data_IF_876787619378
#
_entry.id   IF_876787619378
#
_cell.length_a   1.000
_cell.length_b   1.000
_cell.length_c   1.000
_cell.angle_alpha   90.00
_cell.angle_beta   90.00
_cell.angle_gamma   90.00
#
_symmetry.space_group_name_H-M   'P 1'
#
loop_
_entity.id
_entity.type
_entity.pdbx_description
1 polymer ?
#
# COMPACT_ATOMS: atom_id res chain seq x y z
N UNK A 1 41.82 -7.78 6.10
CA UNK A 1 41.10 -7.31 4.71
C UNK A 1 39.53 -8.27 4.68
N UNK A 2 38.61 -7.09 4.96
CA UNK A 2 37.40 -7.29 5.32
C UNK A 2 36.62 -7.84 3.99
N UNK A 3 35.96 -8.93 3.71
CA UNK A 3 35.52 -9.39 2.32
C UNK A 3 34.39 -8.59 2.87
N UNK A 4 33.85 -8.25 1.59
CA UNK A 4 32.10 -7.65 1.66
C UNK A 4 31.20 -8.49 1.38
N UNK A 5 30.30 -8.34 1.63
CA UNK A 5 29.37 -9.86 1.35
C UNK A 5 29.13 -9.82 -0.42
N UNK A 6 29.76 -10.41 -1.01
CA UNK A 6 28.94 -10.46 -2.63
C UNK A 6 27.63 -10.71 -2.58
N UNK A 7 26.56 -9.47 -2.80
CA UNK A 7 25.40 -10.10 -3.29
C UNK A 7 25.29 -10.65 -4.14
N UNK A 8 24.10 -12.04 -4.19
CA UNK A 8 24.11 -12.70 -5.83
C UNK A 8 23.60 -11.78 -7.04
N UNK A 9 24.42 -12.07 -7.86
CA UNK A 9 23.55 -11.31 -8.87
C UNK A 9 22.01 -12.12 -9.48
N UNK A 10 20.89 -11.29 -9.56
CA UNK A 10 20.01 -11.20 -9.74
C UNK A 10 19.95 -12.14 -10.97
N UNK A 11 19.66 -13.43 -10.63
CA UNK A 11 19.29 -14.37 -11.37
C UNK A 11 17.71 -14.14 -11.86
N UNK A 12 17.62 -14.37 -13.11
CA UNK A 12 16.24 -14.43 -13.55
C UNK A 12 14.51 -15.21 -13.15
N UNK A 13 15.11 -15.74 -11.78
CA UNK A 13 13.99 -16.80 -11.09
C UNK A 13 13.34 -15.50 -10.27
N UNK A 14 12.41 -14.83 -10.80
CA UNK A 14 11.58 -14.02 -9.98
C UNK A 14 11.17 -14.87 -9.02
N UNK A 15 11.39 -15.49 -7.96
CA UNK A 15 11.16 -15.79 -6.20
C UNK A 15 10.20 -14.42 -6.24
N UNK A 16 8.89 -14.37 -6.36
CA UNK A 16 8.11 -13.58 -5.49
C UNK A 16 7.37 -13.82 -4.04
N UNK A 17 8.01 -13.21 -3.26
CA UNK A 17 7.87 -13.51 -1.87
C UNK A 17 6.96 -12.89 -1.71
N UNK A 18 5.41 -12.76 -1.47
CA UNK A 18 4.38 -12.26 -1.13
C UNK A 18 4.22 -11.63 0.43
N UNK A 19 5.00 -12.11 1.64
CA UNK A 19 5.11 -12.19 2.88
C UNK A 19 6.46 -11.14 2.85
N UNK A 20 6.81 -10.05 2.40
CA UNK A 20 8.38 -9.53 2.66
C UNK A 20 7.60 -8.09 3.19
N UNK A 21 8.04 -7.06 3.73
CA UNK A 21 7.72 -5.96 4.35
C UNK A 21 7.27 -5.94 4.81
N UNK A 22 6.91 -5.01 6.52
CA UNK A 22 5.92 -4.83 6.91
C UNK A 22 4.34 -4.21 6.77
N UNK A 23 3.92 -4.54 7.00
CA UNK A 23 2.03 -4.93 6.04
C UNK A 23 1.59 -2.88 6.31
N UNK A 24 1.79 -2.55 6.97
CA UNK A 24 1.57 -0.82 6.93
C UNK A 24 2.52 -0.39 6.09
N UNK A 25 3.69 -0.72 5.57
CA UNK A 25 4.69 -0.19 4.65
C UNK A 25 5.06 -0.93 3.53
N UNK A 26 4.07 -2.05 3.53
CA UNK A 26 4.40 -3.31 2.25
C UNK A 26 3.76 -2.23 0.46
N UNK A 27 4.14 -2.33 -0.28
CA UNK A 27 3.93 -1.96 -1.51
C UNK A 27 2.56 -2.72 -2.06
N UNK A 28 1.88 -2.26 -2.85
CA UNK A 28 1.11 -2.87 -3.71
C UNK A 28 1.38 -4.31 -4.22
N UNK A 29 2.20 -3.92 -5.71
CA UNK A 29 3.13 -5.01 -5.90
C UNK A 29 3.26 -6.14 -5.13
N UNK A 30 4.06 -6.02 -4.07
CA UNK A 30 4.26 -6.98 -3.57
C UNK A 30 2.83 -7.63 -2.76
N UNK A 31 1.65 -7.23 -2.59
CA UNK A 31 0.59 -7.39 -1.68
C UNK A 31 -0.08 -8.33 -2.96
N UNK A 32 -0.05 -7.74 -4.21
CA UNK A 32 -0.99 -8.67 -4.76
C UNK A 32 0.16 -9.65 -5.89
N UNK A 33 1.50 -9.56 -5.65
CA UNK A 33 2.20 -11.17 -5.98
C UNK A 33 2.40 -10.70 -7.64
N UNK A 34 3.16 -9.74 -7.32
CA UNK A 34 3.79 -9.46 -9.10
C UNK A 34 4.80 -9.00 -8.63
N UNK A 35 6.12 -9.52 -9.98
CA UNK A 35 7.47 -8.86 -9.87
C UNK A 35 7.54 -7.72 -9.74
N UNK A 36 9.06 -6.96 -8.66
CA UNK A 36 9.22 -6.24 -7.98
C UNK A 36 10.45 -5.92 -7.53
N UNK A 37 10.87 -5.09 -7.41
CA UNK A 37 11.98 -4.43 -7.30
C UNK A 37 12.23 -3.38 -6.60
N UNK A 38 13.49 -2.52 -6.27
CA UNK A 38 14.22 -1.48 -5.20
C UNK A 38 12.79 -0.45 -5.07
N UNK A 39 11.98 -0.23 -6.04
CA UNK A 39 10.95 0.88 -5.98
C UNK A 39 10.05 0.30 -4.84
N UNK A 40 10.14 -0.76 -4.33
CA UNK A 40 9.25 -0.96 -2.88
C UNK A 40 9.94 -0.38 -1.37
N UNK A 41 11.46 -0.22 -1.60
CA UNK A 41 11.55 0.93 -0.36
C UNK A 41 11.69 2.29 -0.40
N UNK A 42 11.34 2.66 -1.63
CA UNK A 42 10.74 3.85 -2.22
C UNK A 42 8.95 4.14 -1.51
N UNK A 43 8.07 3.01 -1.65
CA UNK A 43 6.80 3.08 -1.05
C UNK A 43 7.15 3.22 0.08
N UNK A 44 8.01 2.29 0.85
CA UNK A 44 7.51 2.14 2.14
C UNK A 44 8.41 3.42 3.03
N UNK A 45 9.70 4.30 1.83
CA UNK A 45 9.90 5.83 2.41
C UNK A 45 8.40 6.56 2.46
N UNK A 46 7.84 6.56 1.57
CA UNK A 46 7.27 7.70 1.53
C UNK A 46 5.61 7.44 2.14
N UNK A 47 5.37 6.16 2.99
CA UNK A 47 4.71 5.76 4.01
C UNK A 47 5.15 6.27 5.36
N UNK A 48 6.33 6.20 5.58
CA UNK A 48 7.22 6.48 6.68
C UNK A 48 7.42 8.25 6.56
N UNK A 49 7.64 8.88 5.71
CA UNK A 49 7.13 10.40 5.76
C UNK A 49 6.14 10.66 5.90
N UNK A 50 4.81 10.35 5.21
CA UNK A 50 3.70 10.59 5.68
C UNK A 50 3.21 10.97 7.03
N UNK A 51 3.74 9.29 7.62
CA UNK A 51 3.49 9.00 9.18
C UNK A 51 4.13 10.07 10.34
N UNK A 52 5.49 10.31 9.85
CA UNK A 52 6.55 11.64 10.22
C UNK A 52 5.35 12.56 10.40
N UNK A 53 5.12 13.44 9.50
CA UNK A 53 3.84 14.51 9.22
C UNK A 53 2.84 14.68 10.15
N UNK A 54 1.99 13.27 9.76
CA UNK A 54 0.35 13.20 10.36
C UNK A 54 0.51 12.58 12.13
N UNK A 55 1.90 12.08 12.39
CA UNK A 55 1.57 11.09 13.64
C UNK A 55 0.76 9.84 13.11
N UNK A 56 0.42 9.72 12.85
CA UNK A 56 -0.54 7.66 12.29
C UNK A 56 -0.05 7.60 10.96
N UNK A 57 -0.08 6.19 10.84
CA UNK A 57 0.33 4.98 9.40
C UNK A 57 -1.09 5.31 8.75
N UNK A 58 -0.23 5.95 7.48
CA UNK A 58 -0.88 6.35 6.06
C UNK A 58 -2.13 5.49 5.64
N UNK A 59 -1.45 4.10 5.85
CA UNK A 59 -2.35 2.59 5.51
C UNK A 59 -2.55 1.73 6.46
N UNK A 60 -3.22 1.84 7.38
CA UNK A 60 -3.33 1.11 8.54
C UNK A 60 -4.74 -0.39 8.60
N UNK A 61 -4.26 -1.08 7.53
CA UNK A 61 -4.87 -2.42 7.18
C UNK A 61 -4.55 -3.58 8.33
N UNK A 62 -5.56 -3.81 8.57
CA UNK A 62 -5.73 -5.38 9.88
C UNK A 62 -4.91 -6.56 9.02
N UNK A 63 -5.52 -6.70 7.60
CA UNK A 63 -4.90 -7.97 7.32
C UNK A 63 -4.42 -7.48 5.91
N UNK A 64 -3.97 -8.27 4.90
CA UNK A 64 -3.74 -8.08 3.25
C UNK A 64 -4.95 -6.97 2.67
N UNK A 65 -5.81 -7.69 2.88
CA UNK A 65 -6.91 -6.95 1.79
C UNK A 65 -7.39 -5.77 2.40
N UNK A 66 -7.78 -5.48 3.78
CA UNK A 66 -7.70 -4.35 4.53
C UNK A 66 -6.79 -3.27 3.61
N UNK A 67 -5.49 -3.71 3.79
CA UNK A 67 -4.24 -2.71 3.74
C UNK A 67 -4.40 -2.63 2.02
N UNK A 68 -4.82 -3.43 1.21
CA UNK A 68 -5.27 -2.65 -0.16
C UNK A 68 -5.94 -1.97 -0.30
N UNK A 69 -7.28 -2.16 0.26
CA UNK A 69 -8.54 -1.25 0.09
C UNK A 69 -8.00 0.20 0.88
N UNK A 70 -7.11 0.36 2.26
CA UNK A 70 -6.26 1.90 1.91
C UNK A 70 -5.96 2.27 1.33
N UNK A 71 -5.03 1.58 0.90
CA UNK A 71 -4.73 2.59 -0.03
C UNK A 71 -4.94 2.82 -1.82
N UNK A 72 -6.42 1.37 -2.24
CA UNK A 72 -6.70 2.03 -3.02
C UNK A 72 -8.41 3.61 -2.78
N UNK A 73 -8.01 3.34 -0.96
CA UNK A 73 -8.96 4.85 -1.04
C UNK A 73 -8.46 5.94 -1.25
N UNK A 74 -6.88 6.33 -1.27
CA UNK A 74 -6.10 7.40 -1.25
C UNK A 74 -6.27 7.31 -2.71
N UNK A 75 -5.16 6.40 -3.25
CA UNK A 75 -4.94 6.61 -4.55
C UNK A 75 -5.63 6.40 -5.73
N UNK A 76 -7.06 5.24 -5.22
CA UNK A 76 -7.67 5.27 -6.15
C UNK A 76 -7.44 3.55 -7.02
N UNK A 77 -8.73 3.09 -7.50
CA UNK A 77 -7.76 1.33 -7.95
C UNK A 77 -7.04 1.28 -9.29
N UNK A 78 -6.39 -0.02 -8.51
CA UNK A 78 -5.04 -0.02 -10.08
C UNK A 78 -6.02 0.00 -11.55
N UNK A 79 -5.19 0.41 -12.57
CA UNK A 79 -5.87 0.13 -13.68
C UNK A 79 -5.66 -1.88 -13.73
N UNK A 80 -6.51 -1.88 -15.05
CA UNK A 80 -7.09 -3.19 -15.41
C UNK A 80 -5.61 -4.06 -15.69
N UNK A 81 -4.87 -3.82 -16.87
CA UNK A 81 -3.29 -3.89 -16.96
C UNK A 81 -2.34 -4.32 -15.61
N UNK A 82 -2.48 -3.50 -15.26
CA UNK A 82 -1.92 -3.80 -13.39
C UNK A 82 -2.22 -4.89 -12.67
N UNK A 83 -3.89 -5.09 -12.72
CA UNK A 83 -4.31 -5.65 -12.10
C UNK A 83 -4.36 -7.10 -12.63
N UNK A 84 -4.38 -7.22 -14.26
CA UNK A 84 -4.28 -8.78 -14.89
C UNK A 84 -2.54 -9.22 -14.95
N UNK A 85 -1.51 -8.70 -14.54
CA UNK A 85 -0.48 -9.16 -14.18
C UNK A 85 -0.46 -9.72 -12.92
N UNK A 86 -1.16 -9.17 -12.03
CA UNK A 86 -1.43 -9.72 -10.34
C UNK A 86 -1.31 -10.97 -10.68
N UNK A 87 -0.78 -12.57 -10.03
CA UNK A 87 -0.83 -13.75 -9.45
C UNK A 87 -1.56 -13.96 -8.59
N UNK A 88 -2.16 -12.75 -7.78
CA UNK A 88 -3.23 -12.71 -6.43
C UNK A 88 -4.30 -11.67 -6.62
N UNK A 89 -4.61 -11.54 -7.90
CA UNK A 89 -5.68 -11.14 -8.30
C UNK A 89 -7.46 -11.62 -7.91
N UNK A 90 -6.92 -12.96 -7.81
CA UNK A 90 -8.72 -13.35 -7.70
C UNK A 90 -8.85 -13.41 -6.17
N UNK A 91 -7.80 -13.48 -5.05
CA UNK A 91 -7.69 -12.99 -3.99
C UNK A 91 -8.22 -12.04 -3.19
N UNK A 92 -8.25 -10.66 -4.04
CA UNK A 92 -8.57 -9.27 -3.46
C UNK A 92 -9.83 -8.60 -4.72
N UNK A 93 -10.02 -9.30 -5.73
CA UNK A 93 -10.88 -8.42 -6.73
C UNK A 93 -11.70 -9.38 -7.18
N UNK A 94 -11.38 -10.88 -6.60
CA UNK A 94 -13.09 -11.90 -7.09
C UNK A 94 -12.18 -12.51 -8.48
N UNK A 95 -13.24 -12.96 -9.03
CA UNK A 95 -13.47 -13.97 -10.70
C UNK A 95 -14.19 -13.22 -11.17
N UNK A 96 -15.06 -12.21 -10.89
CA UNK A 96 -15.43 -11.08 -11.76
C UNK A 96 -15.73 -9.86 -11.69
N UNK A 97 -13.91 -9.60 -11.58
CA UNK A 97 -13.83 -8.20 -11.40
C UNK A 97 -13.88 -7.45 -12.73
N UNK A 98 -14.67 -7.68 -13.72
CA UNK A 98 -15.57 -6.72 -15.12
C UNK A 98 -16.70 -6.14 -14.18
N UNK A 99 -17.52 -7.33 -13.62
CA UNK A 99 -18.43 -6.93 -12.82
C UNK A 99 -18.86 -6.20 -11.49
N UNK A 100 -17.91 -6.45 -10.55
CA UNK A 100 -17.86 -5.92 -9.26
C UNK A 100 -17.24 -4.60 -9.45
N UNK A 101 -17.42 -3.48 -9.40
CA UNK A 101 -17.14 -2.10 -8.94
C UNK A 101 -16.78 -2.52 -7.92
N UNK A 102 -15.41 -2.43 -7.94
CA UNK A 102 -14.63 -2.66 -6.24
C UNK A 102 -14.98 -1.15 -5.56
N UNK A 103 -16.00 -1.03 -4.97
CA UNK A 103 -16.63 -0.42 -3.72
C UNK A 103 -15.25 -1.13 -2.57
N UNK A 104 -14.19 -0.63 -2.13
CA UNK A 104 -13.76 -1.05 -1.22
C UNK A 104 -14.65 -1.08 -0.36
N UNK A 105 -14.91 -1.58 0.48
CA UNK A 105 -15.64 -2.14 1.79
C UNK A 105 -14.57 -0.81 2.75
N UNK A 106 -15.46 0.00 2.84
CA UNK A 106 -15.11 0.95 3.63
C UNK A 106 -14.92 1.04 5.12
N UNK A 107 -14.11 -0.08 5.86
CA UNK A 107 -13.73 0.10 7.14
C UNK A 107 -13.64 1.49 7.64
N UNK A 108 -14.43 1.58 8.40
CA UNK A 108 -14.38 3.38 9.49
C UNK A 108 -13.26 3.41 9.61
N UNK A 109 -11.63 2.94 9.77
CA UNK A 109 -10.34 3.01 10.20
C UNK A 109 -9.64 3.71 8.80
N UNK A 110 -10.01 3.44 7.77
CA UNK A 110 -9.01 4.53 6.89
C UNK A 110 -9.75 5.81 6.59
N UNK A 111 -10.89 6.13 7.30
CA UNK A 111 -11.68 7.23 7.56
C UNK A 111 -10.22 8.47 8.04
N UNK A 112 -9.09 8.67 6.95
CA UNK A 112 -8.33 9.79 7.73
C UNK A 112 -9.42 10.81 8.54
N UNK A 113 -8.77 11.06 9.15
CA UNK A 113 -10.02 12.15 10.10
C UNK A 113 -10.52 13.25 9.06
N UNK A 114 -11.24 13.30 8.79
CA UNK A 114 -11.40 14.63 7.86
C UNK A 114 -11.97 16.21 8.59
N UNK A 115 -11.90 15.64 10.04
CA UNK A 115 -12.59 16.43 10.94
C UNK A 115 -10.81 17.30 11.53
N UNK A 116 -9.85 17.63 10.56
CA UNK A 116 -9.08 18.67 11.21
C UNK A 116 -9.79 19.95 11.11
N UNK A 117 -9.77 20.90 11.89
CA UNK A 117 -10.13 22.06 12.13
C UNK A 117 -9.59 22.74 11.06
N UNK A 118 -9.99 23.46 10.05
CA UNK A 118 -9.87 24.40 9.45
C UNK A 118 -8.69 25.30 9.92
N UNK A 119 -7.73 25.96 9.48
CA UNK A 119 -6.49 26.97 10.58
C UNK A 119 -7.66 28.32 10.77
N UNK A 120 -8.81 28.49 10.53
CA UNK A 120 -9.78 29.67 10.23
C UNK A 120 -10.37 29.87 11.45
N UNK A 121 -10.81 28.99 12.65
CA UNK A 121 -11.04 29.56 14.00
C UNK A 121 -10.38 30.11 15.17
N UNK A 122 -9.38 30.19 15.10
CA UNK A 122 -8.85 30.68 16.42
C UNK A 122 -8.77 31.73 16.31
N UNK A 123 -9.25 33.10 15.52
CA UNK A 123 -9.86 34.17 15.84
C UNK A 123 -10.95 34.95 16.50
N UNK A 124 -11.34 34.12 16.94
CA UNK A 124 -12.46 35.07 17.61
C UNK A 124 -13.05 34.84 19.22
N UNK A 125 -11.97 34.53 20.20
CA UNK A 125 -12.05 34.38 21.36
C UNK A 125 -10.83 35.29 22.25
N UNK A 126 -10.81 36.41 21.70
CA UNK A 126 -10.27 37.38 23.00
C UNK A 126 -11.27 38.77 23.37
#
# INVERSE_FOLDING_TARGET
MRILPTFPAFSNDTLVYTYIQSRFYRSPEVILGMSYHMAIDMWSLGCIMAELYTGFPIFPGENEQEQLSCIMEILGVPDKEFINRSSRKRLFFGENFLLSRCQPKLTHRCRFNRNTPSSGQLERQA
#
